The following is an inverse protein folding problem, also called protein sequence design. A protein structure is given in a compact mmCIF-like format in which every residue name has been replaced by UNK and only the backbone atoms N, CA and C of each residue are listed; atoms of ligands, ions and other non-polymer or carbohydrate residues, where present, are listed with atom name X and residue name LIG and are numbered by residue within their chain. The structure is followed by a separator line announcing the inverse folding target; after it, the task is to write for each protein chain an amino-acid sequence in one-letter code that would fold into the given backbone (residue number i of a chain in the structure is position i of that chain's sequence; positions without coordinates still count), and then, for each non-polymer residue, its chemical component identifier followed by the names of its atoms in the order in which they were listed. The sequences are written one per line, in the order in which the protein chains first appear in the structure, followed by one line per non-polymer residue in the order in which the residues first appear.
data_IF_199701844401
#
_entry.id   IF_199701844401
#
_cell.length_a   1.000
_cell.length_b   1.000
_cell.length_c   1.000
_cell.angle_alpha   90.00
_cell.angle_beta   90.00
_cell.angle_gamma   90.00
#
_symmetry.space_group_name_H-M   'P 1'
#
loop_
_entity.id
_entity.type
_entity.pdbx_description
1 polymer ?
#
# COMPACT_ATOMS: atom_id res chain seq x y z
N UNK A 1 -13.65 28.00 -11.75
CA UNK A 1 -13.42 28.00 -9.88
C UNK A 1 -13.50 26.59 -10.18
N UNK A 2 -12.68 25.91 -9.35
CA UNK A 2 -11.99 24.81 -8.58
C UNK A 2 -13.00 24.72 -7.70
N UNK A 3 -13.64 23.73 -7.89
CA UNK A 3 -14.98 23.22 -6.40
C UNK A 3 -14.81 21.42 -5.98
N UNK A 4 -13.59 21.12 -6.39
CA UNK A 4 -13.36 19.58 -5.69
C UNK A 4 -11.95 19.29 -6.02
N UNK A 5 -11.43 18.73 -4.73
CA UNK A 5 -10.10 18.24 -5.28
C UNK A 5 -9.66 16.45 -4.53
N UNK A 6 -9.46 15.49 -5.90
CA UNK A 6 -9.41 14.31 -5.33
C UNK A 6 -8.15 13.91 -5.51
N UNK A 7 -8.19 13.61 -4.54
CA UNK A 7 -6.11 12.89 -3.83
C UNK A 7 -6.30 11.44 -3.81
N UNK A 8 -4.80 11.01 -4.52
CA UNK A 8 -4.46 9.62 -4.40
C UNK A 8 -3.83 9.59 -3.29
N UNK A 9 -3.75 8.30 -2.67
CA UNK A 9 -2.75 7.83 -1.13
C UNK A 9 -1.68 8.14 -1.40
N UNK A 10 -1.31 6.61 -2.40
CA UNK A 10 0.10 6.48 -2.20
C UNK A 10 1.18 6.96 -2.64
N UNK A 11 2.10 7.67 -2.01
CA UNK A 11 3.04 8.47 -2.89
C UNK A 11 2.80 9.51 -3.26
N UNK A 12 1.53 9.88 -2.96
CA UNK A 12 0.41 11.62 -3.02
C UNK A 12 0.41 11.94 -2.02
N UNK A 13 -1.09 11.53 -0.80
CA UNK A 13 -0.73 12.15 0.67
C UNK A 13 0.16 11.71 1.43
N UNK A 14 0.73 10.42 1.41
CA UNK A 14 1.57 9.65 2.08
C UNK A 14 2.30 9.45 2.07
N UNK A 15 4.24 8.83 2.27
CA UNK A 15 4.59 8.01 1.61
C UNK A 15 4.62 6.86 2.28
N UNK A 16 3.98 5.82 1.56
CA UNK A 16 3.14 4.34 1.75
C UNK A 16 3.97 3.70 1.17
N UNK A 17 4.97 3.56 0.21
CA UNK A 17 5.23 2.68 -0.68
C UNK A 17 6.72 1.81 0.02
N UNK A 18 6.92 2.77 1.17
CA UNK A 18 7.91 1.73 1.39
C UNK A 18 7.34 1.00 2.83
N UNK A 19 6.59 1.26 3.65
CA UNK A 19 5.25 0.92 4.99
C UNK A 19 5.09 -0.36 3.73
N UNK A 20 4.45 -0.56 2.52
CA UNK A 20 4.32 -1.75 1.36
C UNK A 20 5.30 -2.65 1.11
N UNK A 21 6.39 -2.33 0.82
CA UNK A 21 7.60 -3.34 0.78
C UNK A 21 7.73 -3.99 2.07
N UNK A 22 8.22 -3.15 2.95
CA UNK A 22 7.90 -3.39 4.58
C UNK A 22 7.18 -5.43 5.19
N UNK A 23 6.10 -4.28 4.67
CA UNK A 23 4.85 -5.24 5.20
C UNK A 23 5.20 -6.86 4.40
N UNK A 24 5.44 -6.55 2.70
CA UNK A 24 5.54 -7.86 1.98
C UNK A 24 6.67 -8.53 2.74
N UNK A 25 7.86 -7.61 2.84
CA UNK A 25 8.97 -8.67 3.29
C UNK A 25 8.79 -9.27 4.35
N UNK A 26 7.59 -8.40 5.40
CA UNK A 26 7.65 -9.70 6.77
C UNK A 26 6.66 -10.39 6.67
N UNK A 27 5.87 -10.29 5.71
CA UNK A 27 4.69 -11.47 5.59
C UNK A 27 5.50 -12.81 4.67
N UNK A 28 6.57 -12.67 3.74
CA UNK A 28 7.44 -13.34 3.31
C UNK A 28 8.49 -14.39 4.38
N UNK A 29 8.68 -13.40 5.82
CA UNK A 29 9.42 -14.32 6.62
C UNK A 29 8.94 -15.27 7.19
N UNK A 30 7.60 -14.57 7.86
CA UNK A 30 6.80 -15.19 8.69
C UNK A 30 6.13 -16.44 8.35
N UNK A 31 6.50 -16.52 6.89
CA UNK A 31 5.59 -17.77 5.73
C UNK A 31 7.02 -18.56 5.52
N UNK A 32 8.00 -18.35 6.25
CA UNK A 32 9.45 -18.70 6.15
C UNK A 32 9.97 -18.96 4.76
N UNK A 33 10.00 -17.91 3.47
CA UNK A 33 9.88 -17.62 2.31
C UNK A 33 11.15 -17.02 2.67
N UNK A 34 12.51 -17.27 1.57
CA UNK A 34 13.81 -16.76 1.28
C UNK A 34 13.62 -15.41 0.48
N UNK A 35 11.92 -14.94 0.16
CA UNK A 35 12.20 -13.68 -0.58
C UNK A 35 12.52 -12.58 -0.15
N UNK A 36 13.16 -11.63 0.09
CA UNK A 36 12.81 -10.52 0.02
C UNK A 36 13.39 -9.66 -1.03
N UNK A 37 12.72 -8.39 -1.22
CA UNK A 37 12.40 -6.93 -1.96
C UNK A 37 13.11 -6.20 -1.68
N UNK A 38 14.09 -5.76 -1.87
CA UNK A 38 14.58 -4.84 -1.71
C UNK A 38 14.31 -3.57 -2.15
N UNK A 39 14.66 -2.39 -2.68
CA UNK A 39 14.06 -1.18 -2.49
C UNK A 39 14.40 -0.89 -4.54
N UNK A 40 15.20 -1.50 -4.62
CA UNK A 40 15.62 -1.31 -6.43
C UNK A 40 14.61 -2.44 -7.25
N UNK A 41 14.15 -3.95 -6.35
CA UNK A 41 13.17 -4.85 -7.09
C UNK A 41 11.95 -4.45 -6.73
N UNK A 42 11.39 -3.95 -5.50
CA UNK A 42 10.29 -3.16 -5.71
C UNK A 42 9.76 -2.48 -6.68
N UNK A 43 10.87 -1.29 -7.06
CA UNK A 43 10.38 -0.09 -7.64
C UNK A 43 10.07 -0.93 -8.89
N UNK A 44 10.82 -1.22 -9.76
CA UNK A 44 10.78 -2.77 -10.80
C UNK A 44 8.82 -3.30 -10.50
N UNK A 45 8.78 -3.91 -9.51
CA UNK A 45 7.18 -4.82 -9.04
C UNK A 45 6.50 -3.51 -8.68
N UNK A 46 6.56 -2.38 -8.58
CA UNK A 46 5.52 -1.17 -9.01
C UNK A 46 4.83 -0.97 -10.38
N UNK A 47 5.39 -1.41 -11.58
CA UNK A 47 5.03 -1.18 -12.57
C UNK A 47 3.68 -2.29 -12.82
N UNK A 48 3.92 -3.85 -11.75
CA UNK A 48 2.57 -4.60 -11.52
C UNK A 48 1.48 -3.66 -10.98
N UNK A 49 0.09 -3.42 -11.03
CA UNK A 49 -0.54 -2.78 -10.73
C UNK A 49 -1.38 -4.17 -9.43
N UNK A 50 -1.31 -3.85 -8.27
CA UNK A 50 -2.20 -4.71 -7.16
C UNK A 50 -1.15 -5.16 -6.28
N UNK A 51 -1.47 -6.07 -5.39
CA UNK A 51 -0.50 -6.80 -4.78
C UNK A 51 0.18 -7.95 -4.80
N UNK A 52 -1.27 -9.27 -4.98
CA UNK A 52 -1.93 -10.18 -5.31
C UNK A 52 -1.27 -10.06 -6.51
N UNK A 53 -1.35 -9.77 -7.59
CA UNK A 53 -0.81 -9.62 -8.89
C UNK A 53 0.38 -9.17 -9.02
N UNK A 54 1.18 -8.27 -8.14
CA UNK A 54 2.63 -8.54 -7.86
C UNK A 54 3.57 -9.17 -7.27
N UNK A 55 2.89 -10.36 -6.24
CA UNK A 55 3.41 -11.28 -5.97
C UNK A 55 3.46 -12.49 -7.19
N UNK A 56 2.21 -12.39 -7.73
CA UNK A 56 2.15 -13.68 -9.30
C UNK A 56 3.30 -13.59 -9.86
N UNK A 57 3.12 -12.39 -10.28
CA UNK A 57 4.53 -11.95 -11.34
C UNK A 57 5.66 -12.28 -10.74
N UNK A 58 6.04 -11.93 -9.42
CA UNK A 58 7.26 -12.52 -8.95
C UNK A 58 7.33 -13.72 -8.99
N UNK A 59 6.30 -14.86 -8.68
CA UNK A 59 6.24 -15.86 -8.57
C UNK A 59 6.83 -16.58 -10.17
N UNK A 60 6.10 -15.96 -11.00
CA UNK A 60 5.81 -16.36 -12.32
C UNK A 60 7.24 -16.03 -13.12
N UNK A 61 8.07 -14.99 -12.93
CA UNK A 61 9.43 -14.50 -14.03
C UNK A 61 10.04 -15.02 -12.92
N UNK A 62 10.30 -15.64 -11.63
CA UNK A 62 11.45 -15.95 -11.00
C UNK A 62 11.54 -17.60 -10.77
N UNK A 63 12.80 -17.71 -10.91
CA UNK A 63 12.67 -19.20 -11.00
C UNK A 63 12.70 -19.94 -9.71
N UNK A 64 11.33 -19.67 -9.00
CA UNK A 64 11.01 -20.11 -7.81
C UNK A 64 10.23 -21.66 -8.47
N UNK A 65 10.43 -22.73 -7.55
CA UNK A 65 9.73 -23.96 -7.41
C UNK A 65 7.96 -23.28 -7.82
N UNK A 66 7.57 -24.18 -8.95
CA UNK A 66 6.05 -24.26 -9.16
C UNK A 66 5.14 -24.77 -8.20
N UNK A 67 4.37 -23.81 -7.76
CA UNK A 67 3.12 -24.99 -6.95
C UNK A 67 2.23 -25.08 -7.63
N UNK A 68 1.09 -25.96 -7.97
CA UNK A 68 -0.28 -26.33 -8.62
C UNK A 68 -0.83 -24.90 -8.83
N UNK A 69 -1.32 -24.32 -9.73
CA UNK A 69 -2.55 -23.47 -9.90
C UNK A 69 -3.43 -23.13 -8.81
N UNK A 70 -4.34 -24.33 -8.35
CA UNK A 70 -5.12 -24.21 -7.65
C UNK A 70 -4.79 -23.83 -6.37
N UNK A 71 -3.55 -24.24 -5.81
CA UNK A 71 -2.99 -23.81 -4.56
C UNK A 71 -2.33 -22.44 -4.59
N UNK A 72 -1.45 -22.15 -6.11
CA UNK A 72 -0.89 -20.49 -5.58
C UNK A 72 -2.27 -19.87 -5.56
N UNK A 73 -3.09 -19.72 -5.91
CA UNK A 73 -4.34 -18.40 -5.67
C UNK A 73 -4.69 -18.58 -4.34
N UNK A 74 -4.82 -19.17 -3.21
CA UNK A 74 -4.76 -19.03 -2.43
C UNK A 74 -3.68 -19.22 -1.33
N UNK A 75 -2.94 -20.04 -1.50
CA UNK A 75 -1.28 -19.38 -1.68
C UNK A 75 -1.25 -17.64 -1.18
N UNK A 76 -1.65 -17.31 -2.74
CA UNK A 76 -0.98 -15.90 -2.29
C UNK A 76 -2.07 -14.50 -1.70
N UNK A 77 -3.51 -15.61 -1.94
CA UNK A 77 -4.71 -14.57 -0.90
C UNK A 77 -4.05 -14.63 0.63
N UNK A 78 -3.54 -15.57 0.90
CA UNK A 78 -2.78 -15.67 2.24
C UNK A 78 -2.02 -14.57 2.62
N UNK A 79 -0.57 -14.88 1.86
CA UNK A 79 0.05 -13.83 2.23
C UNK A 79 -0.42 -12.55 2.04
N UNK A 80 -0.98 -12.30 1.04
CA UNK A 80 -1.40 -10.24 0.67
C UNK A 80 -2.58 -10.27 2.07
N UNK A 81 -3.06 -11.50 2.73
CA UNK A 81 -4.03 -10.80 3.93
C UNK A 81 -2.88 -10.37 4.97
N UNK A 82 -2.28 -11.59 5.09
CA UNK A 82 -0.69 -11.46 5.97
C UNK A 82 -0.58 -9.72 6.11
N UNK A 83 0.56 -10.09 4.68
CA UNK A 83 0.97 -8.19 4.38
C UNK A 83 0.01 -7.34 4.59
N UNK A 84 -1.59 -7.44 4.34
CA UNK A 84 -1.96 -5.89 4.67
C UNK A 84 -2.40 -5.96 6.27
N UNK A 85 -2.44 -7.09 6.84
CA UNK A 85 -2.54 -6.77 8.35
C UNK A 85 -1.15 -5.82 8.94
N UNK A 86 0.23 -6.36 8.53
CA UNK A 86 1.06 -5.83 8.78
C UNK A 86 1.16 -4.25 8.19
N UNK A 87 0.23 -4.14 7.32
CA UNK A 87 0.34 -2.71 7.17
C UNK A 87 -0.09 -1.79 7.24
N UNK A 88 -1.61 -2.20 7.75
CA UNK A 88 -2.45 -1.70 8.43
C UNK A 88 -2.25 -1.20 9.91
N UNK A 89 -1.70 -1.88 10.64
CA UNK A 89 -0.82 -1.82 11.79
C UNK A 89 0.00 -0.71 11.78
N UNK A 90 1.05 -0.75 11.03
CA UNK A 90 1.89 0.27 10.61
C UNK A 90 1.40 1.66 10.36
N UNK A 91 0.76 1.57 9.95
CA UNK A 91 -0.52 2.88 9.49
C UNK A 91 -1.21 3.17 11.11
N UNK A 92 -1.77 2.43 11.44
CA UNK A 92 -2.04 2.87 12.86
C UNK A 92 -1.28 3.39 13.99
N UNK A 93 -0.04 2.69 13.91
CA UNK A 93 1.42 3.12 14.96
C UNK A 93 1.57 4.19 14.25
N UNK A 94 0.98 5.12 13.47
CA UNK A 94 1.72 6.03 12.97
C UNK A 94 3.07 6.04 11.80
N UNK A 95 3.82 5.21 11.40
CA UNK A 95 4.79 5.01 10.67
C UNK A 95 4.30 5.90 9.22
N UNK A 96 3.13 6.27 8.99
CA UNK A 96 2.75 6.35 7.50
C UNK A 96 2.87 8.27 7.90
N UNK A 97 3.59 9.03 7.24
CA UNK A 97 3.77 10.34 7.48
C UNK A 97 3.09 11.14 6.21
N UNK A 98 2.90 11.66 6.69
CA UNK A 98 2.13 13.16 5.40
C UNK A 98 3.00 13.75 4.83
N UNK A 99 2.75 13.85 3.26
CA UNK A 99 3.73 14.84 2.65
C UNK A 99 3.80 15.91 2.95
N UNK A 100 4.83 16.60 3.11
CA UNK A 100 4.45 18.08 3.53
C UNK A 100 3.73 19.06 2.65
N UNK A 101 3.08 19.84 3.35
CA UNK A 101 1.80 20.99 2.42
C UNK A 101 0.80 20.17 2.77
N UNK A 102 0.69 18.67 2.93
CA UNK A 102 -0.97 17.92 2.77
C UNK A 102 -1.64 18.52 3.56
N UNK A 103 -1.02 19.05 5.09
CA UNK A 103 -2.35 19.52 6.17
C UNK A 103 -2.66 21.03 5.66
N UNK A 104 -1.40 21.80 5.22
CA UNK A 104 -2.02 23.01 4.79
C UNK A 104 -3.04 23.09 3.63
N UNK A 105 -2.83 22.69 2.16
CA UNK A 105 -3.48 22.03 1.33
C UNK A 105 -5.07 21.94 2.17
N UNK A 106 -4.85 20.84 2.50
CA UNK A 106 -6.49 20.04 3.16
C UNK A 106 -7.10 21.41 3.80
N UNK A 107 -6.22 22.25 4.61
CA UNK A 107 -6.85 23.24 5.29
C UNK A 107 -7.55 24.47 4.47
N UNK A 108 -6.84 24.77 3.60
CA UNK A 108 -6.93 25.55 2.57
C UNK A 108 -7.92 25.68 1.48
N UNK A 109 -8.10 24.52 0.81
CA UNK A 109 -9.19 24.16 -0.08
C UNK A 109 -10.80 24.04 1.20
N UNK A 110 -10.22 23.42 2.29
CA UNK A 110 -11.75 23.54 3.31
C UNK A 110 -12.07 25.05 3.16
N UNK A 111 -10.91 25.44 3.79
CA UNK A 111 -11.45 27.48 3.73
C UNK A 111 -11.91 27.70 2.78
N UNK A 112 -11.53 27.26 1.48
CA UNK A 112 -12.25 27.82 0.01
C UNK A 112 -13.70 27.54 -0.37
N UNK A 113 -14.23 26.17 0.57
CA UNK A 113 -15.49 25.49 0.13
C UNK A 113 -15.22 24.88 -1.09
N UNK A 114 -13.95 24.31 -1.23
CA UNK A 114 -13.77 23.15 -1.91
C UNK A 114 -14.34 21.27 -1.14
N UNK A 115 -14.63 20.82 -2.12
CA UNK A 115 -14.95 19.71 -1.59
C UNK A 115 -13.81 18.35 -1.79
N UNK A 116 -13.48 17.97 -0.74
CA UNK A 116 -12.23 16.65 -0.70
C UNK A 116 -12.40 15.40 -1.30
N UNK A 117 -11.88 14.63 -1.67
CA UNK A 117 -12.54 13.47 -2.02
C UNK A 117 -10.94 12.32 -2.25
N UNK A 118 -11.41 11.20 -2.00
CA UNK A 118 -9.79 10.33 -2.21
C UNK A 118 -10.22 9.22 -3.16
N UNK A 119 -9.25 9.19 -4.41
CA UNK A 119 -9.55 7.91 -5.32
C UNK A 119 -8.22 7.08 -5.33
N UNK A 120 -8.69 6.09 -5.09
CA UNK A 120 -7.18 5.11 -5.06
C UNK A 120 -7.66 3.72 -4.84
N UNK A 121 -7.06 2.69 -5.55
CA UNK A 121 -6.89 1.63 -5.36
C UNK A 121 -6.52 0.92 -3.71
N UNK A 122 -6.27 1.29 -3.05
CA UNK A 122 -5.84 0.46 -1.53
C UNK A 122 -7.22 0.93 -0.97
N UNK A 123 -7.35 -0.43 -0.08
CA UNK A 123 -8.60 -0.66 0.52
C UNK A 123 -9.20 0.24 1.36
N UNK A 124 -10.12 0.81 1.50
CA UNK A 124 -11.39 1.73 2.59
C UNK A 124 -10.78 1.57 4.31
N UNK A 125 -10.41 0.38 4.64
CA UNK A 125 -9.67 0.36 5.51
C UNK A 125 -8.42 1.09 6.13
N UNK A 126 -7.73 0.58 4.92
CA UNK A 126 -6.05 1.13 4.76
C UNK A 126 -6.29 2.78 4.92
N UNK A 127 -7.30 3.43 3.81
CA UNK A 127 -7.46 4.74 4.23
C UNK A 127 -8.09 5.63 5.26
N UNK A 128 -9.00 4.78 6.09
CA UNK A 128 -9.58 5.17 7.15
C UNK A 128 -8.86 5.18 8.35
N UNK A 129 -7.36 4.23 8.54
CA UNK A 129 -6.50 3.96 9.52
C UNK A 129 -5.63 5.11 9.13
N UNK A 130 -5.14 5.33 7.47
CA UNK A 130 -3.69 6.23 7.56
C UNK A 130 -4.91 7.98 8.15
N UNK A 131 -6.33 7.98 7.57
CA UNK A 131 -6.94 9.26 8.13
C UNK A 131 -7.06 9.70 9.78
N UNK A 132 -7.37 8.70 10.19
CA UNK A 132 -7.25 8.58 12.21
C UNK A 132 -5.92 9.07 12.40
N UNK A 133 -5.21 8.42 11.91
CA UNK A 133 -3.32 8.35 12.58
C UNK A 133 -3.28 10.04 11.91
N UNK A 134 -3.33 10.46 10.77
CA UNK A 134 -3.02 12.04 10.52
C UNK A 134 -3.98 13.07 10.79
N UNK A 135 -5.02 12.84 10.86
CA UNK A 135 -5.94 14.10 10.96
C UNK A 135 -6.60 14.11 11.99
N UNK A 136 -6.83 12.91 12.75
CA UNK A 136 -7.36 12.49 14.30
C UNK A 136 -8.93 11.61 14.15
#
# INVERSE_FOLDING_TARGET
MLKAIIFDVDGTLAETEELHRIAFNAAFADNSLSWHWDRKQYRELLKVSGGKERIRHFIETGQLPQRERADLADFIAALHRQKTAVYTQSVIDGKAELRPGVKELNSDAKSAGNRLAIGTTTSPANVEALLLASFG
#
